data_IF_932489865388
#
_entry.id   IF_932489865388
#
_cell.length_a   1.000
_cell.length_b   1.000
_cell.length_c   1.000
_cell.angle_alpha   90.00
_cell.angle_beta   90.00
_cell.angle_gamma   90.00
#
_symmetry.space_group_name_H-M   'P 1'
#
loop_
_entity.id
_entity.type
_entity.pdbx_description
1 polymer ?
#
# COMPACT_ATOMS: atom_id res chain seq x y z
N UNK A 1 -8.24 -25.47 80.62
CA UNK A 1 -8.44 -24.34 79.51
C UNK A 1 -7.62 -23.41 80.31
N UNK A 2 -6.69 -23.32 78.71
CA UNK A 2 -5.61 -22.02 78.76
C UNK A 2 -6.38 -21.09 77.98
N UNK A 3 -6.44 -19.96 79.18
CA UNK A 3 -7.18 -18.78 78.25
C UNK A 3 -5.88 -18.38 76.89
N UNK A 4 -6.76 -18.34 75.91
CA UNK A 4 -6.54 -17.82 74.54
C UNK A 4 -6.22 -16.43 74.31
N UNK A 5 -5.29 -15.38 74.82
CA UNK A 5 -5.13 -14.29 74.84
C UNK A 5 -4.92 -13.59 73.48
N UNK A 6 -6.18 -12.66 73.37
CA UNK A 6 -6.48 -12.25 71.91
C UNK A 6 -5.10 -11.80 71.43
N UNK A 7 -4.91 -11.79 69.66
CA UNK A 7 -4.00 -11.41 69.27
C UNK A 7 -3.67 -9.63 69.41
N UNK A 8 -3.17 -9.21 69.57
CA UNK A 8 -2.88 -7.99 69.80
C UNK A 8 -3.76 -7.03 68.42
N UNK A 9 -4.40 -6.43 68.51
CA UNK A 9 -4.92 -5.62 67.38
C UNK A 9 -3.72 -4.67 66.52
N UNK A 10 -3.46 -4.96 65.27
CA UNK A 10 -2.26 -4.44 64.72
C UNK A 10 -2.32 -2.92 64.87
N UNK A 11 -1.93 -2.39 65.37
CA UNK A 11 -1.87 -0.98 65.41
C UNK A 11 -1.28 -0.10 64.14
N UNK A 12 -2.52 0.17 62.89
CA UNK A 12 -2.08 0.95 61.90
C UNK A 12 -1.77 2.47 62.10
N UNK A 13 -1.74 2.69 62.80
CA UNK A 13 -1.62 4.37 63.90
C UNK A 13 -0.07 4.69 64.28
N UNK A 14 0.46 3.58 64.21
CA UNK A 14 1.89 3.58 64.90
C UNK A 14 3.06 4.40 63.79
N UNK A 15 4.09 5.31 64.41
CA UNK A 15 4.59 5.78 63.30
C UNK A 15 5.74 5.13 62.74
N UNK A 16 6.11 4.05 62.60
CA UNK A 16 6.63 2.96 62.09
C UNK A 16 5.58 2.32 61.01
N UNK A 17 4.40 2.34 61.09
CA UNK A 17 3.14 1.69 60.44
C UNK A 17 2.93 2.81 59.30
N UNK A 18 3.06 4.21 59.34
CA UNK A 18 2.77 5.28 58.51
C UNK A 18 3.99 5.46 57.79
N UNK A 19 4.94 5.12 58.43
CA UNK A 19 6.48 5.05 57.50
C UNK A 19 6.22 4.31 56.45
N UNK A 20 6.10 2.81 56.71
CA UNK A 20 5.68 1.85 55.86
C UNK A 20 4.54 2.01 54.82
N UNK A 21 3.57 2.65 54.90
CA UNK A 21 2.49 3.43 53.95
C UNK A 21 2.83 4.06 52.96
N UNK A 22 3.65 5.15 53.48
CA UNK A 22 4.43 5.75 52.70
C UNK A 22 5.44 5.55 51.73
N UNK A 23 6.12 4.58 52.15
CA UNK A 23 6.96 3.95 51.50
C UNK A 23 6.23 3.05 49.97
N UNK A 24 5.17 2.70 50.62
CA UNK A 24 4.26 1.63 49.63
C UNK A 24 3.69 2.64 48.61
N UNK A 25 3.15 3.64 49.25
CA UNK A 25 2.26 4.36 48.26
C UNK A 25 3.70 5.70 47.09
N UNK A 26 4.62 5.71 47.62
CA UNK A 26 5.86 6.30 46.21
C UNK A 26 6.39 5.01 45.58
N UNK A 27 6.55 3.73 46.07
CA UNK A 27 6.70 2.65 45.23
C UNK A 27 5.51 2.23 44.38
N UNK A 28 4.37 2.20 44.25
CA UNK A 28 2.84 2.64 43.78
C UNK A 28 2.83 3.71 42.64
N UNK A 29 3.06 4.55 43.23
CA UNK A 29 3.20 5.96 42.09
C UNK A 29 4.45 6.21 41.59
N UNK A 30 5.67 5.37 41.81
CA UNK A 30 6.47 5.02 41.14
C UNK A 30 6.61 4.13 39.52
N UNK A 31 5.81 2.93 40.12
CA UNK A 31 4.98 2.10 39.11
C UNK A 31 4.35 2.58 38.22
N UNK A 32 2.94 3.29 39.09
CA UNK A 32 2.32 4.13 38.03
C UNK A 32 2.49 4.86 36.94
N UNK A 33 3.46 5.77 37.43
CA UNK A 33 4.70 6.53 36.41
C UNK A 33 4.74 6.02 35.57
N UNK A 34 6.05 4.62 35.52
CA UNK A 34 6.87 3.78 34.50
C UNK A 34 5.93 3.26 33.84
N UNK A 35 4.23 3.11 34.45
CA UNK A 35 3.23 3.04 33.47
C UNK A 35 2.82 3.44 32.33
N UNK A 36 2.59 4.10 33.04
CA UNK A 36 1.97 5.66 32.09
C UNK A 36 3.18 6.07 31.01
N UNK A 37 4.08 6.62 31.70
CA UNK A 37 5.48 6.38 30.78
C UNK A 37 5.82 5.66 29.58
N UNK A 38 5.43 4.22 29.77
CA UNK A 38 5.82 2.87 29.16
C UNK A 38 4.47 3.27 27.85
N UNK A 39 3.27 3.59 28.22
CA UNK A 39 2.11 3.53 27.10
C UNK A 39 2.26 4.65 26.64
N UNK A 40 2.50 5.74 27.22
CA UNK A 40 2.68 6.89 26.32
C UNK A 40 3.61 7.40 25.32
N UNK A 41 5.05 6.32 25.75
CA UNK A 41 5.94 6.15 24.62
C UNK A 41 5.50 5.34 23.64
N UNK A 42 4.78 4.09 23.79
CA UNK A 42 4.31 3.60 22.73
C UNK A 42 3.38 3.94 21.95
N UNK A 43 2.26 4.88 22.67
CA UNK A 43 1.46 5.47 21.86
C UNK A 43 2.11 6.35 20.88
N UNK A 44 3.19 7.04 21.11
CA UNK A 44 4.02 8.18 20.60
C UNK A 44 4.67 7.54 19.37
N UNK A 45 5.18 6.34 19.59
CA UNK A 45 5.73 5.61 18.21
C UNK A 45 5.07 5.14 17.59
N UNK A 46 3.80 4.39 17.61
CA UNK A 46 2.64 4.35 17.15
C UNK A 46 2.30 4.82 16.11
N UNK A 47 2.20 6.76 17.20
CA UNK A 47 1.58 8.08 16.26
C UNK A 47 2.59 8.24 15.31
N UNK A 48 3.89 8.41 15.54
CA UNK A 48 5.23 8.85 14.38
C UNK A 48 4.73 7.54 13.12
N UNK A 49 4.84 6.60 13.54
CA UNK A 49 5.16 5.04 12.54
C UNK A 49 3.60 5.99 11.59
N UNK A 50 1.97 5.85 12.48
CA UNK A 50 1.01 6.24 11.48
C UNK A 50 1.69 7.42 10.79
N UNK A 51 2.01 8.34 11.32
CA UNK A 51 2.07 9.70 10.59
C UNK A 51 2.86 9.18 9.30
N UNK A 52 3.77 8.68 9.47
CA UNK A 52 5.06 8.42 8.61
C UNK A 52 4.72 7.75 7.18
N UNK A 53 3.53 6.72 7.80
CA UNK A 53 3.15 5.88 7.03
C UNK A 53 1.99 6.88 5.90
N UNK A 54 1.24 7.96 6.52
CA UNK A 54 0.66 8.72 5.53
C UNK A 54 1.24 9.17 4.73
N UNK A 55 2.05 10.24 5.18
CA UNK A 55 3.38 11.00 4.76
C UNK A 55 3.61 9.99 3.51
N UNK A 56 4.43 9.16 3.63
CA UNK A 56 5.49 8.47 2.73
C UNK A 56 3.49 7.81 1.65
N UNK A 57 3.17 7.26 1.89
CA UNK A 57 1.71 6.72 1.78
C UNK A 57 0.98 7.53 0.89
N UNK A 58 0.98 8.52 1.32
CA UNK A 58 -0.23 9.52 0.15
C UNK A 58 -0.15 9.56 -1.50
N UNK A 59 1.40 9.98 -1.81
CA UNK A 59 1.73 9.81 -2.86
C UNK A 59 1.91 8.99 -3.81
N UNK A 60 1.07 7.36 -3.55
CA UNK A 60 1.18 6.43 -4.19
C UNK A 60 -0.49 6.54 -4.65
N UNK A 61 -1.31 7.15 -3.94
CA UNK A 61 -2.84 7.70 -3.93
C UNK A 61 -2.96 8.87 -5.25
N UNK A 62 -1.87 9.38 -5.78
CA UNK A 62 -1.70 10.69 -6.96
C UNK A 62 -1.07 10.05 -7.92
N UNK A 63 -1.53 10.31 -9.23
CA UNK A 63 -0.39 10.01 -10.35
C UNK A 63 -0.65 10.92 -11.20
N UNK A 64 0.94 11.14 -11.69
CA UNK A 64 0.74 11.90 -12.56
C UNK A 64 0.39 11.89 -13.93
N UNK A 65 -0.04 12.54 -14.62
CA UNK A 65 -1.16 12.21 -16.34
C UNK A 65 -0.48 13.32 -16.91
N UNK A 66 -0.25 13.14 -18.69
CA UNK A 66 -0.09 13.98 -19.43
C UNK A 66 -1.03 13.99 -20.30
N UNK A 67 -2.14 15.27 -20.49
CA UNK A 67 -2.96 15.20 -21.92
C UNK A 67 -2.33 15.46 -22.85
N UNK A 68 -2.42 14.68 -23.68
CA UNK A 68 -2.16 15.17 -25.27
C UNK A 68 -3.37 14.93 -26.67
N UNK A 69 -3.55 15.50 -27.50
CA UNK A 69 -4.10 15.63 -28.51
C UNK A 69 -3.45 14.46 -29.82
N UNK A 70 -4.39 13.40 -30.18
CA UNK A 70 -3.91 12.43 -30.56
C UNK A 70 -4.36 12.47 -31.82
N UNK A 71 -4.06 12.20 -33.33
CA UNK A 71 -4.53 12.74 -34.27
C UNK A 71 -4.81 11.78 -35.06
N UNK A 72 -5.83 10.55 -35.21
CA UNK A 72 -6.04 9.02 -35.28
C UNK A 72 -6.35 9.10 -36.80
N UNK A 73 -4.95 9.17 -37.62
CA UNK A 73 -4.89 9.44 -39.01
C UNK A 73 -5.46 8.07 -39.72
N UNK A 74 -6.18 7.79 -40.44
CA UNK A 74 -6.40 6.59 -41.28
C UNK A 74 -5.12 6.19 -41.99
N UNK A 75 -4.19 6.58 -41.64
CA UNK A 75 -2.67 6.27 -42.35
C UNK A 75 -1.87 5.51 -41.39
N UNK A 76 -2.44 5.92 -39.93
CA UNK A 76 -1.64 4.59 -39.46
C UNK A 76 -2.54 3.36 -39.03
N UNK A 77 -3.77 3.99 -38.95
CA UNK A 77 -4.93 3.15 -38.40
C UNK A 77 -5.88 2.85 -38.76
N UNK A 78 -6.15 1.70 -39.64
CA UNK A 78 -7.39 1.65 -40.57
C UNK A 78 -8.05 0.65 -39.71
N UNK A 79 -9.42 1.61 -40.57
CA UNK A 79 -10.53 1.25 -39.67
C UNK A 79 -11.48 -0.09 -39.47
N UNK A 80 -11.34 -0.61 -40.52
CA UNK A 80 -11.09 -2.38 -40.63
C UNK A 80 -10.67 -2.98 -39.70
N UNK A 81 -9.91 -2.89 -39.31
CA UNK A 81 -8.82 -3.75 -38.52
C UNK A 81 -7.83 -2.52 -37.53
N UNK A 82 -8.88 -1.69 -36.85
CA UNK A 82 -7.80 -1.01 -35.48
C UNK A 82 -7.02 -1.75 -34.72
N UNK A 83 -7.22 -2.83 -34.19
CA UNK A 83 -6.45 -3.65 -33.19
C UNK A 83 -4.90 -3.64 -33.81
N UNK A 84 -4.54 -3.61 -35.04
CA UNK A 84 -3.03 -3.78 -36.09
C UNK A 84 -2.52 -2.57 -36.15
N UNK A 85 -3.24 -1.43 -35.34
CA UNK A 85 -2.84 0.13 -35.93
C UNK A 85 -1.45 0.28 -35.36
N UNK A 86 -0.64 1.34 -35.86
CA UNK A 86 0.40 1.89 -35.46
C UNK A 86 0.76 3.20 -34.57
N UNK A 87 -0.55 2.52 -33.13
CA UNK A 87 -0.07 3.58 -32.13
C UNK A 87 1.09 4.15 -31.52
N UNK A 88 1.84 4.10 -31.87
CA UNK A 88 3.31 4.12 -31.48
C UNK A 88 3.55 5.34 -32.07
N UNK A 89 3.41 5.09 -33.60
CA UNK A 89 3.95 6.73 -34.08
C UNK A 89 3.08 7.94 -34.00
N UNK A 90 1.59 7.30 -33.60
CA UNK A 90 0.53 8.66 -33.67
C UNK A 90 1.26 9.53 -32.09
N UNK A 91 1.27 8.39 -30.79
CA UNK A 91 2.02 8.75 -29.69
C UNK A 91 3.41 9.87 -29.90
N UNK A 92 4.36 9.34 -30.71
CA UNK A 92 5.59 9.94 -31.29
C UNK A 92 5.02 11.31 -31.95
N UNK A 93 4.49 11.79 -32.93
CA UNK A 93 3.46 12.61 -33.80
C UNK A 93 2.58 13.43 -32.57
N UNK A 94 2.22 13.03 -31.98
CA UNK A 94 1.28 14.04 -30.83
C UNK A 94 2.21 14.62 -29.93
N UNK A 95 3.73 14.26 -29.60
CA UNK A 95 5.02 14.91 -28.54
C UNK A 95 5.51 15.74 -29.82
N UNK A 96 5.83 15.31 -30.99
CA UNK A 96 6.23 16.14 -31.83
C UNK A 96 5.64 17.76 -32.35
N UNK A 97 4.06 17.34 -32.32
CA UNK A 97 3.22 18.40 -32.38
C UNK A 97 3.39 19.16 -31.58
N UNK A 98 3.24 19.48 -30.09
CA UNK A 98 4.00 19.70 -28.72
C UNK A 98 5.67 20.45 -28.91
N UNK A 99 6.23 19.34 -29.89
CA UNK A 99 7.33 20.23 -29.84
C UNK A 99 7.94 20.00 -31.51
N UNK A 100 8.15 21.29 -31.89
CA UNK A 100 7.93 21.33 -33.43
C UNK A 100 9.96 21.16 -33.26
N UNK A 101 9.88 21.81 -32.77
CA UNK A 101 11.80 21.89 -32.79
C UNK A 101 12.68 21.02 -32.30
N UNK A 102 12.25 19.66 -32.07
CA UNK A 102 12.66 18.02 -31.50
C UNK A 102 12.54 17.48 -33.20
N UNK A 103 14.45 17.47 -34.06
CA UNK A 103 13.63 17.08 -35.33
C UNK A 103 14.43 15.49 -35.27
N UNK A 104 15.32 15.27 -34.02
CA UNK A 104 16.59 14.35 -34.15
C UNK A 104 15.45 13.28 -33.41
N UNK A 105 15.72 11.72 -34.38
CA UNK A 105 15.12 10.41 -33.87
C UNK A 105 15.82 9.95 -32.38
N UNK A 106 16.95 10.73 -32.24
CA UNK A 106 17.71 10.27 -30.41
C UNK A 106 16.76 11.50 -29.65
N UNK A 107 16.20 12.63 -29.81
CA UNK A 107 15.95 12.98 -28.82
C UNK A 107 14.37 13.24 -29.03
N UNK A 108 13.53 12.45 -30.27
CA UNK A 108 11.63 12.32 -30.18
C UNK A 108 11.64 11.28 -28.87
N UNK A 109 12.69 9.60 -29.07
CA UNK A 109 12.64 8.91 -28.92
C UNK A 109 13.04 9.04 -26.79
N UNK A 110 13.56 9.98 -26.54
CA UNK A 110 13.56 10.60 -25.34
C UNK A 110 12.30 11.30 -25.38
N UNK A 111 12.01 11.93 -25.51
CA UNK A 111 10.75 12.91 -25.22
C UNK A 111 9.42 11.92 -25.01
N UNK A 112 9.58 11.27 -25.94
CA UNK A 112 8.21 10.01 -25.52
C UNK A 112 8.37 9.34 -24.67
N UNK A 113 9.68 9.28 -23.77
CA UNK A 113 9.60 8.13 -22.52
C UNK A 113 8.93 9.41 -21.88
N UNK A 114 8.68 10.55 -21.27
CA UNK A 114 7.43 11.19 -20.94
C UNK A 114 6.24 10.11 -20.44
N UNK A 115 5.40 10.01 -21.78
CA UNK A 115 4.60 8.99 -21.82
C UNK A 115 5.04 7.45 -21.23
N UNK A 116 4.46 6.75 -20.56
CA UNK A 116 4.18 5.66 -20.55
C UNK A 116 4.37 4.71 -21.47
N UNK A 117 5.22 4.03 -21.49
CA UNK A 117 5.33 2.74 -22.68
C UNK A 117 3.96 2.06 -23.01
N UNK A 118 3.56 2.13 -21.94
CA UNK A 118 1.94 1.10 -22.66
C UNK A 118 0.73 2.38 -23.02
N UNK A 119 1.57 3.54 -22.97
CA UNK A 119 0.32 4.57 -23.19
C UNK A 119 -0.17 4.10 -24.85
N UNK A 120 0.30 3.51 -25.92
CA UNK A 120 0.02 3.33 -27.49
C UNK A 120 -1.43 1.96 -26.92
N UNK A 121 -1.07 1.37 -26.07
CA UNK A 121 -2.48 -0.05 -25.65
C UNK A 121 -3.40 0.99 -24.98
N UNK A 122 -3.18 1.89 -24.59
CA UNK A 122 -4.17 2.73 -23.83
C UNK A 122 -4.98 3.52 -24.92
N UNK A 123 -4.00 3.98 -25.66
CA UNK A 123 -4.88 4.54 -27.05
C UNK A 123 -5.79 3.72 -27.63
N UNK A 124 -4.98 2.70 -28.06
CA UNK A 124 -5.85 1.84 -29.00
C UNK A 124 -6.76 1.45 -27.95
N UNK A 125 -6.80 0.83 -26.92
CA UNK A 125 -8.12 0.59 -26.37
C UNK A 125 -9.24 1.86 -26.54
N UNK A 126 -8.82 3.06 -26.40
CA UNK A 126 -9.57 4.41 -26.48
C UNK A 126 -10.45 4.17 -27.63
N UNK A 127 -9.79 3.85 -29.00
CA UNK A 127 -10.10 4.10 -30.25
C UNK A 127 -10.73 2.55 -30.78
N UNK A 128 -10.52 1.76 -29.75
CA UNK A 128 -11.58 0.28 -30.18
C UNK A 128 -12.74 0.26 -29.33
N UNK A 129 -12.63 1.02 -28.16
CA UNK A 129 -14.12 1.62 -27.56
C UNK A 129 -14.91 2.61 -27.97
N UNK A 130 -14.13 3.48 -29.36
CA UNK A 130 -15.22 4.22 -29.98
C UNK A 130 -14.34 4.54 -31.46
N UNK A 131 -14.82 3.77 -32.44
CA UNK A 131 -14.10 3.46 -33.52
C UNK A 131 -14.13 4.65 -34.44
N UNK A 132 -15.42 5.61 -33.90
CA UNK A 132 -15.81 6.82 -34.64
C UNK A 132 -15.04 8.00 -34.63
N UNK A 133 -13.37 8.10 -33.74
CA UNK A 133 -12.49 8.93 -33.93
C UNK A 133 -11.33 8.63 -34.94
N UNK A 134 -11.48 7.57 -35.77
CA UNK A 134 -10.63 7.46 -36.77
C UNK A 134 -10.62 8.58 -37.69
N UNK A 135 -9.61 8.99 -38.21
CA UNK A 135 -9.69 10.47 -38.93
C UNK A 135 -9.95 11.66 -38.02
N UNK A 136 -10.01 11.73 -36.39
CA UNK A 136 -10.54 12.98 -35.86
C UNK A 136 -8.87 13.17 -34.80
N UNK A 137 -9.15 14.34 -34.03
CA UNK A 137 -8.22 14.36 -33.02
C UNK A 137 -9.10 13.78 -31.42
N UNK A 138 -8.37 12.52 -31.02
CA UNK A 138 -8.80 12.26 -30.25
C UNK A 138 -7.53 12.84 -28.23
N UNK A 139 -8.13 13.70 -28.03
CA UNK A 139 -7.83 14.35 -26.72
C UNK A 139 -7.55 13.05 -25.50
N UNK A 140 -6.90 12.91 -24.99
CA UNK A 140 -6.86 11.44 -23.59
C UNK A 140 -5.47 11.69 -22.75
N UNK A 141 -6.17 11.94 -21.52
CA UNK A 141 -4.95 11.63 -20.47
C UNK A 141 -4.32 10.42 -20.13
N UNK A 142 -2.75 10.02 -20.73
CA UNK A 142 -2.36 9.15 -20.09
C UNK A 142 -1.09 8.98 -19.58
N UNK A 143 -0.74 8.18 -18.04
CA UNK A 143 0.12 8.10 -17.17
C UNK A 143 1.40 8.74 -17.76
N UNK A 144 2.32 9.31 -16.67
CA UNK A 144 3.49 9.59 -17.62
C UNK A 144 4.20 8.42 -16.79
N UNK A 145 5.46 8.11 -17.32
CA UNK A 145 6.57 7.18 -16.61
C UNK A 145 7.21 7.25 -15.07
N UNK A 146 7.66 6.33 -14.68
CA UNK A 146 7.75 6.41 -13.35
C UNK A 146 8.96 7.78 -13.21
N UNK A 147 10.05 7.85 -13.63
CA UNK A 147 10.74 9.00 -13.66
C UNK A 147 10.33 10.46 -13.49
N UNK A 148 9.45 10.91 -14.27
CA UNK A 148 8.39 12.10 -14.45
C UNK A 148 7.07 12.02 -13.66
N UNK A 149 6.71 10.65 -13.07
CA UNK A 149 5.96 10.87 -12.25
C UNK A 149 6.61 11.24 -10.31
N UNK A 150 7.92 10.39 -10.56
CA UNK A 150 8.21 10.98 -9.44
C UNK A 150 9.07 12.26 -9.15
N UNK A 151 9.92 12.78 -10.71
CA UNK A 151 9.75 14.40 -10.65
C UNK A 151 8.89 15.13 -10.05
N UNK A 152 7.51 14.87 -10.58
CA UNK A 152 6.35 15.77 -10.23
C UNK A 152 5.93 15.64 -9.02
N UNK A 153 6.34 14.34 -8.17
CA UNK A 153 5.65 14.08 -6.65
C UNK A 153 7.12 14.77 -5.87
N UNK A 154 8.27 15.47 -6.54
CA UNK A 154 9.36 15.59 -5.56
C UNK A 154 10.10 14.83 -4.83
N UNK A 155 9.85 13.61 -5.63
CA UNK A 155 11.30 12.34 -5.25
C UNK A 155 12.38 12.30 -5.92
N UNK A 156 12.28 13.12 -7.13
CA UNK A 156 13.74 13.34 -7.81
C UNK A 156 13.83 15.17 -7.80
N UNK A 157 15.01 15.22 -7.44
CA UNK A 157 15.67 16.84 -6.99
C UNK A 157 15.85 17.03 -8.80
N UNK A 158 15.41 18.43 -9.24
CA UNK A 158 15.71 18.69 -10.21
C UNK A 158 17.07 19.59 -10.55
N UNK A 159 17.59 20.07 -9.01
CA UNK A 159 19.07 20.64 -8.68
C UNK A 159 20.11 19.99 -8.98
N UNK A 160 20.04 18.45 -8.72
CA UNK A 160 21.04 17.73 -8.60
C UNK A 160 21.68 17.40 -10.32
N UNK A 161 22.97 17.28 -10.01
CA UNK A 161 23.72 17.26 -11.42
C UNK A 161 23.30 16.10 -11.95
N UNK A 162 23.03 16.20 -13.06
CA UNK A 162 22.39 15.43 -14.30
C UNK A 162 23.09 13.75 -13.66
N UNK A 163 24.40 13.23 -13.75
CA UNK A 163 24.94 12.24 -13.41
C UNK A 163 24.31 11.42 -12.21
N UNK A 164 23.68 12.34 -11.08
CA UNK A 164 23.11 11.95 -9.72
C UNK A 164 21.42 11.45 -9.73
N UNK A 165 21.27 11.60 -11.00
CA UNK A 165 19.61 11.80 -11.66
C UNK A 165 19.21 10.83 -12.95
N UNK A 166 18.13 10.64 -12.20
CA UNK A 166 17.70 9.15 -13.69
C UNK A 166 17.09 10.06 -15.10
N UNK A 167 16.87 11.55 -15.25
CA UNK A 167 16.32 11.94 -15.91
C UNK A 167 17.29 13.39 -16.29
N UNK A 168 17.54 13.26 -17.47
CA UNK A 168 18.55 14.63 -18.20
C UNK A 168 17.86 16.25 -17.97
N UNK A 169 18.63 16.92 -18.21
CA UNK A 169 17.86 18.78 -18.06
C UNK A 169 16.89 18.88 -18.76
N UNK A 170 17.39 18.63 -20.62
CA UNK A 170 16.66 18.36 -21.78
C UNK A 170 15.44 17.87 -21.37
N UNK A 171 15.20 16.28 -20.72
CA UNK A 171 13.61 16.19 -20.45
C UNK A 171 13.08 16.50 -19.47
N UNK A 172 13.77 17.22 -18.40
CA UNK A 172 13.22 18.03 -17.38
C UNK A 172 12.78 19.49 -18.10
N UNK A 173 13.39 20.10 -18.91
CA UNK A 173 12.94 21.12 -19.33
C UNK A 173 11.22 21.00 -20.46
N UNK A 174 11.39 19.84 -20.89
CA UNK A 174 10.46 19.61 -22.20
C UNK A 174 9.10 19.32 -21.19
N UNK A 175 8.94 18.25 -19.75
CA UNK A 175 8.21 18.13 -18.65
C UNK A 175 8.14 19.53 -18.16
N UNK A 176 8.28 20.45 -17.65
CA UNK A 176 8.03 21.45 -16.87
C UNK A 176 7.28 22.44 -18.47
N UNK A 177 8.15 22.14 -19.78
CA UNK A 177 7.03 22.87 -20.61
C UNK A 177 5.52 22.81 -20.66
N UNK A 178 5.51 21.05 -20.60
CA UNK A 178 4.09 20.36 -20.99
C UNK A 178 3.19 20.84 -19.40
N UNK A 179 3.97 21.56 -18.39
CA UNK A 179 3.10 21.20 -17.09
C UNK A 179 2.90 22.78 -17.36
N UNK A 180 4.05 24.11 -17.69
CA UNK A 180 3.44 25.19 -17.72
C UNK A 180 2.39 25.58 -18.72
N UNK A 181 2.22 25.03 -19.77
CA UNK A 181 1.23 24.46 -20.99
C UNK A 181 -0.53 23.82 -20.57
N UNK A 182 -0.31 23.43 -19.20
CA UNK A 182 -0.89 22.82 -18.27
C UNK A 182 -1.51 21.52 -19.02
N UNK A 183 -0.76 20.98 -19.61
CA UNK A 183 -0.82 19.37 -19.91
C UNK A 183 -0.70 18.33 -18.83
N UNK A 184 -0.01 19.06 -17.86
CA UNK A 184 0.30 17.75 -16.94
C UNK A 184 -0.85 17.99 -15.95
N UNK A 185 -1.29 17.15 -15.35
CA UNK A 185 -2.49 16.90 -14.54
C UNK A 185 -1.90 15.97 -13.32
N UNK A 186 -2.57 15.78 -11.85
CA UNK A 186 -2.58 15.08 -10.93
C UNK A 186 -3.88 14.24 -10.24
N UNK A 187 -4.66 13.61 -11.50
CA UNK A 187 -5.70 12.57 -10.62
C UNK A 187 -5.39 11.70 -9.65
N UNK A 188 -6.87 11.14 -9.20
CA UNK A 188 -6.76 10.29 -8.13
C UNK A 188 -6.40 8.98 -8.94
N UNK A 189 -5.26 8.16 -8.59
CA UNK A 189 -4.77 7.01 -9.06
C UNK A 189 -5.57 5.97 -8.83
N UNK A 190 -6.92 5.59 -9.35
CA UNK A 190 -7.85 4.65 -9.51
C UNK A 190 -6.98 3.64 -9.65
N UNK A 191 -6.18 3.36 -10.88
CA UNK A 191 -5.08 2.24 -11.19
C UNK A 191 -4.23 1.03 -9.65
N UNK A 192 -3.98 2.15 -8.96
CA UNK A 192 -3.48 1.56 -7.75
C UNK A 192 -4.81 0.32 -7.11
N UNK A 193 -6.08 0.21 -7.25
CA UNK A 193 -6.26 -0.23 -6.53
C UNK A 193 -7.41 -1.36 -7.45
N UNK A 194 -7.30 -1.16 -8.60
CA UNK A 194 -7.70 -1.97 -9.52
C UNK A 194 -7.03 -2.73 -10.67
N UNK A 195 -5.69 -2.19 -10.74
CA UNK A 195 -4.57 -2.83 -11.71
C UNK A 195 -3.75 -3.91 -11.05
N UNK A 196 -3.44 -4.85 -11.86
CA UNK A 196 -2.93 -6.02 -11.23
C UNK A 196 -1.55 -5.33 -11.31
N UNK A 197 -0.56 -6.41 -10.62
CA UNK A 197 0.88 -6.24 -11.10
C UNK A 197 1.15 -6.29 -12.50
N UNK A 198 2.55 -4.83 -12.33
CA UNK A 198 3.01 -4.85 -13.74
C UNK A 198 4.55 -4.48 -13.72
N UNK A 199 5.20 -4.69 -14.71
CA UNK A 199 6.59 -4.20 -15.17
C UNK A 199 7.08 -3.05 -15.00
N UNK A 200 5.73 -1.84 -15.03
CA UNK A 200 5.86 -0.37 -15.27
C UNK A 200 5.58 -0.12 -14.19
N UNK A 201 6.11 0.59 -12.90
CA UNK A 201 6.11 1.07 -11.73
C UNK A 201 5.23 2.22 -11.60
N UNK A 202 4.68 2.95 -12.59
CA UNK A 202 3.81 3.90 -12.71
C UNK A 202 2.30 2.89 -12.76
N UNK A 203 2.32 1.87 -13.23
CA UNK A 203 0.71 1.20 -13.75
C UNK A 203 0.48 -0.06 -12.94
N UNK A 204 1.45 -0.56 -11.85
CA UNK A 204 1.49 -1.12 -10.70
C UNK A 204 0.10 -1.06 -9.88
N UNK A 205 -0.72 -2.08 -9.63
CA UNK A 205 -1.52 -1.83 -8.20
C UNK A 205 -1.69 -2.90 -7.58
N UNK A 206 -2.64 -2.98 -6.53
CA UNK A 206 -3.15 -3.74 -6.09
C UNK A 206 -4.26 -4.69 -6.23
N UNK A 207 -4.51 -4.73 -6.75
CA UNK A 207 -6.01 -5.81 -7.52
C UNK A 207 -5.47 -7.64 -6.92
N UNK A 208 -4.06 -7.65 -7.30
CA UNK A 208 -3.95 -9.18 -7.30
C UNK A 208 -3.40 -9.69 -6.24
N UNK A 209 -2.81 -8.68 -5.30
CA UNK A 209 -2.20 -9.02 -3.74
C UNK A 209 -4.15 -8.78 -2.80
N UNK A 210 -4.92 -8.10 -2.97
CA UNK A 210 -6.27 -8.20 -2.11
C UNK A 210 -6.90 -9.44 -3.03
N UNK A 211 -7.19 -9.40 -3.90
CA UNK A 211 -8.04 -10.84 -4.80
C UNK A 211 -7.14 -12.10 -4.27
N UNK A 212 -5.91 -12.24 -4.04
CA UNK A 212 -5.17 -13.40 -3.91
C UNK A 212 -5.37 -13.48 -1.95
N UNK A 213 -5.45 -12.77 -1.57
CA UNK A 213 -6.00 -12.61 0.13
C UNK A 213 -7.14 -13.09 0.45
N UNK A 214 -7.96 -12.55 -0.57
CA UNK A 214 -9.28 -12.63 -0.23
C UNK A 214 -9.78 -14.35 -0.27
N UNK A 215 -8.88 -14.75 -1.77
CA UNK A 215 -9.59 -16.20 -1.85
C UNK A 215 -8.76 -17.24 -1.00
N UNK A 216 -7.43 -16.38 -0.35
CA UNK A 216 -6.29 -17.44 0.48
C UNK A 216 -7.14 -17.52 1.95
N UNK A 217 -7.93 -16.32 2.23
CA UNK A 217 -9.09 -16.23 3.74
C UNK A 217 -10.00 -17.15 3.28
N UNK A 218 -10.53 -17.09 2.10
CA UNK A 218 -12.14 -17.50 1.89
C UNK A 218 -11.75 -19.13 2.00
N UNK A 219 -10.69 -19.51 1.40
CA UNK A 219 -10.56 -21.14 1.71
C UNK A 219 -10.03 -21.53 3.00
N UNK A 220 -9.65 -20.57 3.84
CA UNK A 220 -8.89 -20.94 4.89
C UNK A 220 -10.36 -21.12 5.70
N UNK A 221 -10.93 -20.18 5.58
CA UNK A 221 -12.38 -20.10 6.05
C UNK A 221 -13.51 -20.98 5.83
N UNK A 222 -13.43 -21.51 4.92
CA UNK A 222 -14.33 -22.37 4.37
C UNK A 222 -13.97 -23.96 4.58
N UNK A 223 -12.90 -23.95 5.20
CA UNK A 223 -12.40 -25.26 5.58
C UNK A 223 -12.45 -24.93 7.06
N UNK A 224 -12.00 -23.78 8.01
CA UNK A 224 -11.83 -24.17 9.40
C UNK A 224 -12.75 -24.27 9.99
N UNK A 225 -13.57 -23.04 9.83
CA UNK A 225 -14.68 -22.39 10.39
C UNK A 225 -15.66 -24.03 10.10
N UNK A 226 -16.82 -24.80 9.23
CA UNK A 226 -17.26 -25.79 9.65
C UNK A 226 -16.57 -27.12 9.98
N UNK A 227 -15.41 -27.42 10.49
CA UNK A 227 -14.26 -28.03 10.93
C UNK A 227 -14.33 -27.80 12.58
N UNK A 228 -14.00 -26.11 12.92
CA UNK A 228 -13.64 -25.57 13.99
C UNK A 228 -15.91 -26.05 14.85
N UNK A 229 -16.14 -25.38 14.07
CA UNK A 229 -18.02 -25.81 14.57
C UNK A 229 -17.98 -26.57 14.84
N UNK A 230 -17.77 -28.11 13.68
CA UNK A 230 -17.95 -29.96 14.32
C UNK A 230 -17.09 -30.20 15.10
N UNK A 231 -15.98 -29.44 15.55
CA UNK A 231 -15.10 -30.40 16.77
C UNK A 231 -15.73 -29.18 17.96
N UNK A 232 -15.89 -28.31 17.93
CA UNK A 232 -16.87 -27.71 19.67
C UNK A 232 -18.45 -28.18 19.58
N UNK A 233 -18.93 -28.46 19.15
CA UNK A 233 -20.09 -29.51 18.67
C UNK A 233 -19.85 -30.78 19.43
N UNK A 234 -19.17 -31.22 18.75
CA UNK A 234 -18.52 -32.95 19.42
C UNK A 234 -18.35 -33.17 20.69
N UNK A 235 -16.95 -31.75 20.94
CA UNK A 235 -16.33 -31.85 22.45
C UNK A 235 -17.51 -31.58 23.21
N UNK A 236 -18.41 -30.72 23.12
CA UNK A 236 -19.77 -30.38 24.08
C UNK A 236 -20.62 -31.33 24.70
N UNK A 237 -21.04 -31.77 23.26
CA UNK A 237 -22.18 -32.98 23.34
C UNK A 237 -22.23 -34.46 23.69
N UNK A 238 -20.96 -34.33 22.66
CA UNK A 238 -20.75 -36.23 22.26
C UNK A 238 -19.57 -36.36 23.10
N UNK A 239 -18.62 -35.76 23.05
CA UNK A 239 -17.24 -36.09 23.65
C UNK A 239 -17.35 -36.59 25.23
N UNK A 240 -16.79 -38.44 25.13
CA UNK A 240 -16.63 -38.62 26.88
C UNK A 240 -15.49 -38.02 27.55
N UNK A 241 -15.76 -37.56 28.53
CA UNK A 241 -14.79 -37.12 29.42
C UNK A 241 -14.22 -38.31 29.93
N UNK A 242 -12.77 -37.61 29.02
CA UNK A 242 -11.77 -39.51 29.05
C UNK A 242 -10.06 -38.06 28.72
N UNK A 243 -9.04 -38.89 29.45
CA UNK A 243 -7.81 -38.73 29.35
C UNK A 243 -7.47 -37.51 27.39
N UNK A 244 -8.06 -38.71 26.69
CA UNK A 244 -7.77 -38.17 25.02
C UNK A 244 -8.44 -36.89 25.45
N UNK A 245 -10.01 -36.60 25.64
CA UNK A 245 -10.70 -35.27 25.79
C UNK A 245 -10.11 -34.09 26.05
N UNK A 246 -9.61 -34.54 27.72
CA UNK A 246 -9.04 -33.57 28.54
C UNK A 246 -7.56 -32.88 28.06
N UNK A 247 -6.63 -33.53 26.88
CA UNK A 247 -5.71 -33.92 26.16
C UNK A 247 -5.89 -32.41 25.02
N UNK A 248 -6.82 -33.13 23.92
CA UNK A 248 -7.43 -32.12 23.39
C UNK A 248 -7.63 -30.74 23.59
N UNK A 249 -8.68 -30.26 24.48
CA UNK A 249 -9.34 -29.43 25.24
C UNK A 249 -8.53 -28.35 25.50
N UNK A 250 -7.01 -28.78 26.50
CA UNK A 250 -5.88 -27.86 27.08
C UNK A 250 -5.30 -27.37 25.42
N UNK A 251 -5.12 -28.54 24.62
CA UNK A 251 -4.44 -28.24 23.28
C UNK A 251 -5.00 -27.20 22.26
N UNK A 252 -6.22 -27.21 22.32
CA UNK A 252 -6.84 -26.20 22.10
C UNK A 252 -6.85 -24.46 22.79
N UNK A 253 -6.94 -24.93 23.72
CA UNK A 253 -6.74 -23.52 24.66
C UNK A 253 -5.50 -22.99 24.59
N UNK A 254 -4.61 -23.73 24.72
CA UNK A 254 -3.17 -23.57 24.53
C UNK A 254 -2.97 -22.98 22.68
N UNK A 255 -3.57 -23.31 21.61
CA UNK A 255 -3.22 -22.76 20.65
C UNK A 255 -3.78 -21.65 20.24
N UNK A 256 -5.23 -21.39 20.97
CA UNK A 256 -5.96 -19.86 21.05
C UNK A 256 -5.70 -18.80 21.63
N UNK A 257 -4.67 -19.72 22.88
CA UNK A 257 -3.71 -18.62 23.62
C UNK A 257 -2.52 -17.57 22.74
N UNK A 258 -2.11 -18.69 22.06
CA UNK A 258 -0.40 -18.05 21.41
C UNK A 258 -0.66 -17.27 20.29
N UNK A 259 0.06 -15.78 20.25
CA UNK A 259 -0.05 -14.77 19.77
C UNK A 259 0.55 -15.24 17.89
N UNK A 260 -0.90 -14.22 17.26
CA UNK A 260 -0.38 -14.79 15.84
C UNK A 260 1.03 -14.33 15.32
N UNK A 261 1.38 -13.75 15.60
CA UNK A 261 2.90 -13.44 15.20
C UNK A 261 4.02 -14.42 15.23
N UNK A 262 3.53 -15.79 16.47
CA UNK A 262 4.56 -16.49 16.48
C UNK A 262 4.25 -17.87 15.95
N UNK A 263 2.80 -17.98 15.54
CA UNK A 263 1.99 -18.82 14.08
C UNK A 263 2.87 -18.50 12.90
N UNK A 264 3.01 -16.77 12.64
CA UNK A 264 3.73 -16.21 11.25
C UNK A 264 4.90 -16.49 11.41
N UNK A 265 5.97 -16.63 12.34
CA UNK A 265 7.51 -17.20 11.89
C UNK A 265 7.34 -18.43 11.97
N UNK A 266 7.17 -19.03 13.01
CA UNK A 266 6.54 -20.34 12.30
C UNK A 266 6.30 -20.99 10.91
N UNK A 267 5.46 -20.67 10.56
CA UNK A 267 5.61 -20.55 9.06
C UNK A 267 6.49 -20.04 8.35
N UNK A 268 6.84 -19.27 8.72
CA UNK A 268 8.16 -19.09 7.82
C UNK A 268 9.58 -19.97 8.02
N UNK A 269 9.63 -20.32 8.76
CA UNK A 269 10.66 -21.00 9.28
C UNK A 269 10.47 -22.77 8.30
N UNK A 270 9.32 -22.63 8.58
CA UNK A 270 8.58 -24.24 7.65
C UNK A 270 8.96 -24.23 5.67
N UNK A 271 8.71 -23.15 5.62
CA UNK A 271 8.65 -22.65 3.96
C UNK A 271 9.62 -21.67 3.31
#
# INVERSE_FOLDING_TARGET
MAEITPASRIDWSTPGAATRRKRRHLADKRLQFYGLAAISTAIGLLAVLITSLVITGYAAFVQTEVELDFLISAEHVNADEPKRGNYRAIISEAFQTEFPDVQSNRELRALTKIATNNAQFMLRDAVLADPGVIGGTLTLSVPVSDPFDQLNKGTIDANLPEDQRRISDQEIGWFQTLAERGRISKPFNWGLLFNADSRFPELAGLSGAIVGSFYALLVCFLISFPVGIAAAVYLEEFAPKSRASDVLEVNINNLAAVPSIVFGLLGLAVF
#
